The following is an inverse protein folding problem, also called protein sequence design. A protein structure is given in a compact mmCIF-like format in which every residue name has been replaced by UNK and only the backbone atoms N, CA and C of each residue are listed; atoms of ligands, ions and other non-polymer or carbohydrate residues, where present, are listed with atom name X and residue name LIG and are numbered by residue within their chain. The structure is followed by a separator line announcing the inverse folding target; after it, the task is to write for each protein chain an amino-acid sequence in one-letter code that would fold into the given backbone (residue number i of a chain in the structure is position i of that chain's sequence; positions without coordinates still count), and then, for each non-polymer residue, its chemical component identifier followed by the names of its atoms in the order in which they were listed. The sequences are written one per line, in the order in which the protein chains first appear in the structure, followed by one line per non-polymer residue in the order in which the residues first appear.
data_IF_873086266439
#
_entry.id   IF_873086266439
#
_cell.length_a   1.000
_cell.length_b   1.000
_cell.length_c   1.000
_cell.angle_alpha   90.00
_cell.angle_beta   90.00
_cell.angle_gamma   90.00
#
_symmetry.space_group_name_H-M   'P 1'
#
loop_
_entity.id
_entity.type
_entity.pdbx_description
1 polymer ?
#
# COMPACT_ATOMS: atom_id res chain seq x y z
N UNK A 1 2.29 4.05 22.38
CA UNK A 1 3.09 4.17 20.78
C UNK A 1 4.39 4.43 21.06
N UNK A 2 5.28 4.08 20.20
CA UNK A 2 7.09 4.04 20.50
C UNK A 2 7.27 4.43 18.97
N UNK A 3 8.14 5.86 19.10
CA UNK A 3 8.87 6.84 17.39
C UNK A 3 9.41 5.34 17.02
N UNK A 4 10.67 5.15 17.98
CA UNK A 4 12.12 4.28 17.15
C UNK A 4 11.31 2.59 17.13
N UNK A 5 10.44 2.32 17.63
CA UNK A 5 9.50 1.05 16.76
C UNK A 5 9.50 0.95 15.36
N UNK A 6 8.01 2.47 15.13
CA UNK A 6 7.46 2.68 13.87
C UNK A 6 8.54 2.92 13.19
N UNK A 7 9.29 3.68 13.69
CA UNK A 7 10.33 4.12 12.58
C UNK A 7 10.97 3.06 12.06
N UNK A 8 12.00 2.55 12.81
CA UNK A 8 12.60 1.14 12.07
C UNK A 8 11.39 0.00 11.54
N UNK A 9 10.47 -0.32 11.63
CA UNK A 9 9.53 -0.69 10.87
C UNK A 9 9.33 -0.13 9.21
N UNK A 10 9.16 1.43 9.81
CA UNK A 10 8.95 2.09 8.47
C UNK A 10 10.17 1.64 7.26
N UNK A 11 11.09 2.35 7.76
CA UNK A 11 12.20 2.07 7.62
C UNK A 11 12.64 0.72 6.52
N UNK A 12 12.26 -0.77 7.37
CA UNK A 12 12.47 -2.41 6.87
C UNK A 12 11.33 -2.04 5.20
N UNK A 13 9.90 -1.34 5.58
CA UNK A 13 8.84 -1.75 4.81
C UNK A 13 9.94 -0.38 3.31
N UNK A 14 10.16 0.68 3.34
CA UNK A 14 10.67 1.13 2.48
C UNK A 14 11.95 0.74 1.77
N UNK A 15 13.02 0.28 2.77
CA UNK A 15 13.78 -1.04 2.10
C UNK A 15 13.29 -2.00 1.16
N UNK A 16 12.03 -2.83 1.49
CA UNK A 16 11.31 -3.94 1.08
C UNK A 16 10.95 -3.24 -0.51
N UNK A 17 10.15 -1.95 -0.33
CA UNK A 17 9.65 -1.80 -1.34
C UNK A 17 10.69 -1.30 -2.63
N UNK A 18 11.69 -0.37 -2.20
CA UNK A 18 13.22 -0.47 -3.06
C UNK A 18 13.33 -1.71 -3.86
N UNK A 19 13.54 -2.70 -2.94
CA UNK A 19 14.34 -3.93 -3.58
C UNK A 19 13.07 -4.79 -4.41
N UNK A 20 12.03 -4.30 -4.37
CA UNK A 20 10.83 -5.00 -5.23
C UNK A 20 11.22 -4.07 -7.04
N UNK A 21 11.31 -2.40 -6.42
CA UNK A 21 11.62 -1.53 -7.47
C UNK A 21 12.64 -1.89 -8.25
N UNK A 22 13.52 -2.00 -7.45
CA UNK A 22 14.95 -2.79 -8.05
C UNK A 22 14.52 -4.01 -9.23
N UNK A 23 14.16 -4.85 -8.23
CA UNK A 23 13.77 -6.42 -9.08
C UNK A 23 12.86 -6.25 -10.58
N UNK A 24 11.61 -5.70 -10.41
CA UNK A 24 11.23 -5.40 -11.58
C UNK A 24 11.93 -4.30 -12.63
N UNK A 25 12.90 -3.36 -12.49
CA UNK A 25 13.24 -2.53 -13.65
C UNK A 25 14.29 -3.43 -13.91
N UNK A 26 15.48 -4.36 -13.12
CA UNK A 26 16.09 -5.23 -13.72
C UNK A 26 15.71 -6.90 -14.34
N UNK A 27 14.39 -6.93 -13.96
CA UNK A 27 13.70 -7.98 -14.78
C UNK A 27 12.84 -7.32 -16.52
N UNK A 28 13.23 -5.80 -16.47
CA UNK A 28 12.66 -4.91 -17.45
C UNK A 28 10.81 -5.41 -18.35
N UNK A 29 10.45 -5.55 -16.65
CA UNK A 29 8.98 -5.82 -16.60
C UNK A 29 7.94 -4.53 -15.48
N UNK A 30 7.33 -3.84 -16.14
CA UNK A 30 6.30 -2.89 -15.23
C UNK A 30 5.66 -3.52 -15.23
N UNK A 31 5.39 -3.63 -13.50
CA UNK A 31 3.86 -4.25 -13.12
C UNK A 31 2.68 -3.52 -12.80
N UNK A 32 1.75 -4.54 -12.99
CA UNK A 32 0.38 -3.40 -12.45
C UNK A 32 1.00 -2.95 -10.73
N UNK A 33 0.72 -2.47 -10.31
CA UNK A 33 0.71 -1.33 -9.52
C UNK A 33 -0.63 -1.07 -8.70
N UNK A 34 -1.18 -2.37 -7.40
CA UNK A 34 -2.07 -1.59 -6.67
C UNK A 34 -2.42 -1.44 -5.55
N UNK A 35 -2.36 -0.14 -5.25
CA UNK A 35 -2.51 0.92 -4.03
C UNK A 35 -3.46 0.50 -3.19
N UNK A 36 -3.25 0.12 -1.87
CA UNK A 36 -4.21 0.06 -1.01
C UNK A 36 -5.65 0.60 -0.60
N UNK A 37 -5.46 1.81 -0.15
CA UNK A 37 -6.20 2.61 -0.18
C UNK A 37 -7.14 2.89 -1.00
N UNK A 38 -6.67 2.91 -2.69
CA UNK A 38 -7.73 2.80 -4.09
C UNK A 38 -8.26 1.31 -4.04
N UNK A 39 -7.92 -0.07 -3.71
CA UNK A 39 -8.52 -1.11 -3.81
C UNK A 39 -9.39 -1.22 -2.49
N UNK A 40 -9.53 -0.31 -1.69
CA UNK A 40 -10.41 -0.59 -0.22
C UNK A 40 -11.69 0.56 -0.45
N UNK A 41 -11.13 1.44 -1.49
CA UNK A 41 -12.26 2.29 -1.92
C UNK A 41 -12.90 2.11 -2.92
N UNK A 42 -12.45 0.88 -4.16
CA UNK A 42 -13.31 0.30 -4.91
C UNK A 42 -12.70 -0.95 -5.59
N UNK A 43 -12.76 -1.84 -4.62
CA UNK A 43 -12.64 -3.12 -4.96
C UNK A 43 -12.94 -3.97 -5.64
N UNK A 44 -14.55 -3.61 -6.30
CA UNK A 44 -14.96 -4.31 -7.62
C UNK A 44 -13.91 -3.82 -8.43
N UNK A 45 -14.21 -2.56 -8.73
CA UNK A 45 -12.65 -1.98 -10.19
C UNK A 45 -11.87 -2.37 -10.08
N UNK A 46 -11.14 -2.43 -8.81
CA UNK A 46 -9.55 -3.07 -8.99
C UNK A 46 -9.30 -4.11 -9.21
N UNK A 47 -10.56 -5.03 -8.98
CA UNK A 47 -10.72 -6.63 -9.58
C UNK A 47 -11.25 -6.49 -11.27
N UNK A 48 -11.78 -5.87 -11.75
CA UNK A 48 -12.11 -5.67 -12.93
C UNK A 48 -10.78 -5.44 -13.80
N UNK A 49 -10.19 -4.25 -13.64
CA UNK A 49 -9.05 -3.42 -13.76
C UNK A 49 -7.95 -4.54 -13.55
N UNK A 50 -7.42 -5.62 -12.71
CA UNK A 50 -7.20 -6.94 -12.47
C UNK A 50 -6.84 -7.58 -13.41
N UNK A 51 -8.03 -7.99 -13.66
CA UNK A 51 -8.40 -8.89 -14.70
C UNK A 51 -8.34 -8.82 -16.28
N UNK A 52 -8.85 -7.60 -16.94
CA UNK A 52 -8.61 -6.70 -18.10
C UNK A 52 -7.13 -6.51 -18.49
N UNK A 53 -6.24 -6.08 -17.53
CA UNK A 53 -4.75 -5.94 -17.59
C UNK A 53 -4.07 -7.26 -17.79
N UNK A 54 -4.63 -8.74 -17.00
CA UNK A 54 -3.74 -9.73 -17.52
C UNK A 54 -4.52 -10.78 -18.57
N UNK A 55 -5.76 -9.92 -19.58
CA UNK A 55 -6.68 -10.63 -20.58
C UNK A 55 -7.26 -11.48 -19.82
N UNK A 56 -7.87 -11.65 -18.85
CA UNK A 56 -9.02 -12.44 -18.19
C UNK A 56 -10.66 -11.74 -18.89
N UNK A 57 -10.90 -12.57 -19.83
CA UNK A 57 -12.41 -11.94 -20.02
C UNK A 57 -13.56 -12.12 -18.54
N UNK A 58 -14.08 -11.09 -18.80
CA UNK A 58 -15.38 -11.23 -17.57
C UNK A 58 -16.64 -11.70 -18.69
N UNK A 59 -17.40 -12.90 -17.70
CA UNK A 59 -18.69 -13.06 -18.49
C UNK A 59 -19.31 -12.03 -18.33
N UNK A 60 -20.50 -12.32 -18.99
CA UNK A 60 -21.93 -10.72 -18.93
C UNK A 60 -22.25 -10.66 -17.51
N UNK A 61 -22.87 -11.87 -16.41
CA UNK A 61 -22.85 -12.02 -15.31
C UNK A 61 -21.53 -12.62 -14.51
N UNK A 62 -20.66 -11.98 -14.87
CA UNK A 62 -19.38 -11.58 -13.63
C UNK A 62 -19.78 -10.77 -12.75
N UNK A 63 -19.89 -11.00 -11.58
CA UNK A 63 -20.10 -10.05 -10.10
C UNK A 63 -18.93 -10.66 -9.26
N UNK A 64 -17.85 -9.84 -9.32
CA UNK A 64 -16.81 -9.61 -8.13
C UNK A 64 -17.12 -9.76 -6.37
N UNK A 65 -16.46 -11.09 -5.78
CA UNK A 65 -16.85 -11.56 -4.77
C UNK A 65 -16.53 -10.36 -3.67
N UNK A 66 -17.60 -10.60 -2.33
CA UNK A 66 -17.48 -9.68 -1.63
C UNK A 66 -15.88 -9.73 -0.71
N UNK A 67 -15.07 -8.96 -1.01
CA UNK A 67 -13.79 -9.35 0.50
C UNK A 67 -13.79 -9.75 1.05
N UNK A 68 -12.70 -10.59 1.53
CA UNK A 68 -13.01 -11.66 2.50
C UNK A 68 -12.36 -10.89 4.10
N UNK A 69 -11.42 -10.09 3.21
CA UNK A 69 -10.49 -9.22 4.19
C UNK A 69 -11.00 -7.48 4.55
N UNK A 70 -11.12 -7.75 6.09
CA UNK A 70 -11.48 -6.30 6.58
C UNK A 70 -10.46 -5.08 5.86
N UNK A 71 -10.42 -3.78 6.34
CA UNK A 71 -9.68 -2.77 6.25
C UNK A 71 -9.08 -3.07 7.59
N UNK A 72 -7.43 -2.69 7.33
CA UNK A 72 -6.36 -2.82 8.37
C UNK A 72 -6.44 -1.71 9.33
N UNK A 73 -6.52 -0.43 8.51
CA UNK A 73 -6.38 0.71 8.73
C UNK A 73 -7.59 1.44 9.64
N UNK A 74 -7.66 1.57 10.99
CA UNK A 74 -8.61 1.80 12.32
C UNK A 74 -8.24 3.43 12.64
N UNK A 75 -8.96 3.92 13.73
CA UNK A 75 -8.70 4.95 14.71
C UNK A 75 -7.08 5.23 15.35
N UNK A 76 -7.14 3.74 15.41
CA UNK A 76 -5.61 3.84 16.37
C UNK A 76 -4.47 4.10 15.72
N UNK A 77 -4.60 3.15 14.44
CA UNK A 77 -3.32 3.60 13.85
C UNK A 77 -3.52 4.74 12.86
N UNK A 78 -4.12 5.38 12.29
CA UNK A 78 -4.26 6.77 12.24
C UNK A 78 -3.97 8.01 13.07
N UNK A 79 -4.35 7.64 14.17
CA UNK A 79 -3.66 8.37 14.98
C UNK A 79 -2.31 8.46 15.50
N UNK A 80 -1.68 7.14 15.67
CA UNK A 80 -0.03 6.84 15.66
C UNK A 80 0.42 7.60 14.42
N UNK A 81 -0.21 7.64 13.03
CA UNK A 81 0.39 7.94 11.89
C UNK A 81 1.10 9.42 12.13
N UNK A 82 -0.48 10.03 12.81
CA UNK A 82 -0.61 11.62 12.65
C UNK A 82 0.80 11.95 13.94
N UNK A 83 0.95 11.32 14.79
CA UNK A 83 2.10 11.46 16.26
C UNK A 83 3.55 11.19 15.38
N UNK A 84 3.20 10.02 14.54
CA UNK A 84 4.67 9.91 13.48
C UNK A 84 5.40 10.70 12.82
N UNK A 85 4.36 11.41 11.85
CA UNK A 85 4.81 12.92 11.26
C UNK A 85 5.14 13.66 11.65
N UNK A 86 4.18 14.14 13.13
CA UNK A 86 4.66 15.50 13.83
C UNK A 86 5.86 15.25 14.77
N UNK A 87 6.54 13.99 15.08
CA UNK A 87 7.73 14.16 15.65
C UNK A 87 9.20 14.05 14.46
N UNK A 88 8.17 12.78 13.17
CA UNK A 88 9.76 13.08 11.95
C UNK A 88 9.82 14.40 11.50
N UNK A 89 8.48 14.76 11.18
CA UNK A 89 8.99 16.58 11.01
C UNK A 89 9.75 17.24 11.95
N UNK A 90 9.68 16.97 13.21
CA UNK A 90 10.69 17.94 14.28
C UNK A 90 11.96 17.34 14.68
N UNK A 91 12.40 15.49 13.74
CA UNK A 91 13.55 15.63 14.30
C UNK A 91 14.31 16.15 12.99
N UNK A 92 13.41 16.25 11.35
CA UNK A 92 14.02 16.55 10.72
C UNK A 92 15.33 18.53 10.61
N UNK A 93 13.88 19.15 11.29
CA UNK A 93 14.19 20.69 11.67
C UNK A 93 14.96 20.71 12.79
N UNK A 94 15.51 19.51 13.63
CA UNK A 94 16.88 19.59 14.40
C UNK A 94 18.14 19.24 13.74
N UNK A 95 18.15 18.67 12.75
CA UNK A 95 19.45 17.85 11.92
C UNK A 95 19.89 19.11 11.27
N UNK A 96 19.01 20.52 10.21
CA UNK A 96 19.44 21.51 9.57
C UNK A 96 20.00 22.47 10.64
#
# INVERSE_FOLDING_TARGET
FSFAAVDHLKLRIDEHNAAWQDFFEGCGVEPMEVVYEELVEDYPGTVLWLLDGIGISTPQNFAVAEPKMRRQADELSEEWGRLYDKRAAAKTVQKG
#
